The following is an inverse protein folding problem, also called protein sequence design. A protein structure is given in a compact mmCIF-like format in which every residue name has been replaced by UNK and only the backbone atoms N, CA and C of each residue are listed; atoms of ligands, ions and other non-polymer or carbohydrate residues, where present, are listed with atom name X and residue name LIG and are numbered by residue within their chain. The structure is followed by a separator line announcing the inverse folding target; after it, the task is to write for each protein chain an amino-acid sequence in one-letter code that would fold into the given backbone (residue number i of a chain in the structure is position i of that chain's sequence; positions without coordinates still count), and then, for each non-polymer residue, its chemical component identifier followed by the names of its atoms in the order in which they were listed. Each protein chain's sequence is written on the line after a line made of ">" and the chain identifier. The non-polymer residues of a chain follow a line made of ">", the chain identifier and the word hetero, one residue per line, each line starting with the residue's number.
data_IF_169771128104
#
_entry.id   IF_169771128104
#
_cell.length_a   1.000
_cell.length_b   1.000
_cell.length_c   1.000
_cell.angle_alpha   90.00
_cell.angle_beta   90.00
_cell.angle_gamma   90.00
#
_symmetry.space_group_name_H-M   'P 1'
#
loop_
_entity.id
_entity.type
_entity.pdbx_description
1 polymer ?
#
# COMPACT_ATOMS: atom_id res chain seq x y z
N UNK A 1 -11.36 30.31 8.59
CA UNK A 1 -11.46 29.15 6.50
C UNK A 1 -10.48 27.80 7.02
N UNK A 2 -11.64 26.97 7.06
CA UNK A 2 -11.13 25.27 7.58
C UNK A 2 -11.18 24.88 6.14
N UNK A 3 -9.81 24.70 6.06
CA UNK A 3 -9.29 23.93 4.91
C UNK A 3 -9.61 22.84 4.60
N UNK A 4 -10.43 22.10 3.65
CA UNK A 4 -11.01 21.09 3.33
C UNK A 4 -10.35 20.07 2.93
N UNK A 5 -9.83 19.27 3.73
CA UNK A 5 -8.39 18.26 3.51
C UNK A 5 -9.00 16.38 3.82
N UNK A 6 -10.61 16.50 3.77
CA UNK A 6 -10.99 15.40 3.51
C UNK A 6 -11.31 14.67 2.74
N UNK A 7 -11.27 15.32 1.54
CA UNK A 7 -12.17 15.06 0.32
C UNK A 7 -10.70 14.05 -0.76
N UNK A 8 -9.59 14.13 -0.11
CA UNK A 8 -8.96 13.16 -1.43
C UNK A 8 -8.14 12.02 -0.62
N UNK A 9 -8.71 11.82 0.87
CA UNK A 9 -7.93 10.58 1.36
C UNK A 9 -9.20 9.90 1.49
N UNK A 10 -10.60 9.97 1.78
CA UNK A 10 -11.64 9.04 2.15
C UNK A 10 -11.97 8.26 0.39
N UNK A 11 -11.88 9.46 -0.66
CA UNK A 11 -12.09 8.41 -2.05
C UNK A 11 -11.10 7.31 -1.84
N UNK A 12 -9.56 7.64 -1.91
CA UNK A 12 -8.30 6.22 -2.23
C UNK A 12 -8.73 5.52 -1.11
N UNK A 13 -9.15 5.85 0.10
CA UNK A 13 -9.33 4.51 1.17
C UNK A 13 -10.72 3.52 0.80
N UNK A 14 -12.19 4.33 0.20
CA UNK A 14 -13.10 3.39 -0.23
C UNK A 14 -12.41 2.45 -1.73
N UNK A 15 -11.68 3.44 -2.73
CA UNK A 15 -11.38 2.36 -3.50
C UNK A 15 -9.89 1.04 -3.08
N UNK A 16 -9.37 1.70 -1.89
CA UNK A 16 -8.37 0.73 -1.54
C UNK A 16 -9.60 -0.99 -0.88
N UNK A 17 -10.19 0.03 0.17
CA UNK A 17 -11.43 -1.26 0.70
C UNK A 17 -11.99 -2.31 -0.73
N UNK A 18 -12.57 -1.90 -1.75
CA UNK A 18 -13.13 -2.33 -3.01
C UNK A 18 -11.99 -3.27 -3.56
N UNK A 19 -10.58 -2.90 -3.78
CA UNK A 19 -9.74 -3.49 -4.34
C UNK A 19 -9.35 -4.76 -3.49
N UNK A 20 -9.41 -4.53 -2.51
CA UNK A 20 -8.88 -5.69 -0.94
C UNK A 20 -10.13 -6.67 -1.12
N UNK A 21 -11.51 -6.20 -0.98
CA UNK A 21 -12.45 -7.46 -0.80
C UNK A 21 -12.95 -7.53 -2.15
N UNK A 22 -12.29 -7.24 -3.56
CA UNK A 22 -12.68 -8.30 -4.87
C UNK A 22 -11.25 -8.69 -5.02
N UNK A 23 -9.66 -8.52 -4.14
CA UNK A 23 -8.55 -9.68 -4.05
C UNK A 23 -9.17 -11.12 -3.13
N UNK A 24 -9.51 -10.94 -2.21
CA UNK A 24 -9.66 -11.81 -1.35
C UNK A 24 -11.23 -12.55 -2.35
N UNK A 25 -12.12 -12.28 -2.67
CA UNK A 25 -13.42 -12.82 -3.48
C UNK A 25 -12.68 -13.70 -5.02
N UNK A 26 -11.23 -13.05 -5.35
CA UNK A 26 -10.51 -13.85 -6.40
C UNK A 26 -9.24 -14.26 -6.08
N UNK A 27 -8.84 -14.99 -5.15
CA UNK A 27 -7.07 -15.34 -4.80
C UNK A 27 -6.03 -14.67 -5.69
N UNK A 28 -6.62 -15.54 -6.76
CA UNK A 28 -5.48 -15.70 -7.63
C UNK A 28 -5.07 -14.71 -8.48
N UNK A 29 -5.90 -13.42 -8.13
CA UNK A 29 -5.41 -11.85 -8.63
C UNK A 29 -4.87 -11.66 -7.47
N UNK A 30 -4.23 -12.25 -6.18
CA UNK A 30 -3.68 -10.94 -5.27
C UNK A 30 -2.26 -11.03 -5.49
N UNK A 31 -1.36 -12.48 -6.30
CA UNK A 31 -0.08 -12.05 -6.18
C UNK A 31 0.32 -10.44 -7.28
N UNK A 32 -0.70 -10.54 -8.50
CA UNK A 32 -0.93 -9.81 -9.79
C UNK A 32 -0.58 -8.41 -9.16
N UNK A 33 -1.56 -8.19 -8.29
CA UNK A 33 -2.09 -7.20 -7.64
C UNK A 33 -0.62 -6.87 -6.26
N UNK A 34 -0.42 -7.54 -6.24
CA UNK A 34 0.42 -7.18 -5.38
C UNK A 34 2.12 -6.75 -5.59
N UNK A 35 2.42 -7.85 -6.72
CA UNK A 35 3.73 -7.30 -7.65
C UNK A 35 3.65 -5.92 -8.29
N UNK A 36 2.03 -5.67 -8.66
CA UNK A 36 2.20 -3.83 -9.20
C UNK A 36 2.24 -2.98 -8.54
N UNK A 37 1.49 -3.76 -6.69
CA UNK A 37 1.85 -2.40 -5.93
C UNK A 37 3.26 -2.22 -5.49
N UNK A 38 4.22 -3.38 -5.34
CA UNK A 38 5.54 -3.13 -4.80
C UNK A 38 6.16 -2.51 -6.14
N UNK A 39 5.98 -2.59 -7.29
CA UNK A 39 6.75 -1.92 -8.61
C UNK A 39 6.10 -0.68 -8.72
N UNK A 40 5.24 -0.29 -8.30
CA UNK A 40 4.51 1.21 -7.96
C UNK A 40 5.34 1.38 -6.90
N UNK A 41 5.62 1.09 -5.70
CA UNK A 41 6.45 1.78 -4.57
C UNK A 41 7.63 2.06 -4.61
N UNK A 42 8.40 1.08 -5.74
CA UNK A 42 10.33 1.46 -5.41
C UNK A 42 10.38 2.83 -7.00
N UNK A 43 9.00 2.80 -7.62
CA UNK A 43 8.99 4.01 -8.79
C UNK A 43 8.32 5.20 -7.78
N UNK A 44 7.26 5.12 -7.34
CA UNK A 44 6.97 6.39 -6.53
C UNK A 44 8.02 7.01 -5.88
N UNK A 45 8.77 5.98 -4.95
CA UNK A 45 10.15 6.41 -3.43
C UNK A 45 10.97 6.43 -4.26
N UNK A 46 11.35 6.45 -5.65
CA UNK A 46 12.75 7.25 -6.65
C UNK A 46 12.07 8.76 -6.85
N UNK A 47 10.58 9.01 -7.40
CA UNK A 47 10.19 9.92 -7.48
C UNK A 47 10.10 11.06 -6.34
N UNK A 48 9.97 10.67 -5.21
CA UNK A 48 9.78 11.60 -4.32
C UNK A 48 8.33 11.52 -4.52
N UNK A 49 7.49 11.07 -4.90
CA UNK A 49 5.64 10.55 -4.63
C UNK A 49 5.29 10.56 -3.49
N UNK A 50 6.09 11.03 -2.41
CA UNK A 50 5.50 10.76 -1.06
C UNK A 50 3.81 10.46 -0.68
N UNK A 51 2.86 11.54 -0.89
CA UNK A 51 1.28 11.31 -0.88
C UNK A 51 1.27 9.82 -1.96
N UNK A 52 1.81 9.55 -2.70
CA UNK A 52 1.71 8.03 -3.70
C UNK A 52 1.85 6.85 -2.68
N UNK A 53 3.41 7.12 -2.00
CA UNK A 53 4.30 5.87 -1.41
C UNK A 53 2.86 5.50 -0.53
N UNK A 54 2.07 6.40 0.15
CA UNK A 54 1.29 6.71 1.58
C UNK A 54 -0.18 5.57 1.22
N UNK A 55 -0.13 5.55 0.18
CA UNK A 55 -1.78 5.18 -0.52
C UNK A 55 -1.43 3.67 -0.69
N UNK A 56 -0.13 3.55 -1.32
CA UNK A 56 0.32 2.27 -1.41
C UNK A 56 0.62 1.19 -0.19
N UNK A 57 1.41 1.81 0.41
CA UNK A 57 1.24 1.74 1.69
C UNK A 57 0.17 1.23 3.04
N UNK A 58 -0.94 2.10 2.43
CA UNK A 58 -2.31 1.86 3.13
C UNK A 58 -2.79 0.62 2.47
N UNK A 59 -2.74 0.59 0.97
CA UNK A 59 -3.26 -0.70 0.41
C UNK A 59 -2.40 -1.75 0.99
N UNK A 60 -0.88 -2.11 1.20
CA UNK A 60 -0.85 -3.76 1.69
C UNK A 60 -1.06 -3.55 3.08
N UNK A 61 -1.20 -2.39 3.70
CA UNK A 61 -2.43 -2.44 5.24
C UNK A 61 -3.31 -3.32 5.06
N UNK A 62 -4.12 -3.13 4.26
CA UNK A 62 -5.67 -2.87 3.75
C UNK A 62 -5.77 -4.64 3.76
N UNK A 63 -4.97 -4.75 2.32
CA UNK A 63 -4.68 -5.78 1.94
C UNK A 63 -4.35 -7.39 3.10
N UNK A 64 -3.56 -6.74 3.84
CA UNK A 64 -3.13 -7.89 5.71
C UNK A 64 -4.31 -7.90 6.54
N UNK A 65 -5.10 -6.94 6.57
CA UNK A 65 -6.33 -6.57 7.26
C UNK A 65 -7.76 -7.85 6.44
N UNK A 66 -7.93 -7.71 5.44
CA UNK A 66 -8.72 -7.99 4.79
C UNK A 66 -9.20 -9.66 4.08
N UNK A 67 -7.65 -9.89 3.33
CA UNK A 67 -7.09 -11.48 2.67
C UNK A 67 -6.12 -12.00 3.47
N UNK A 68 -6.12 -11.94 5.09
CA UNK A 68 -5.28 -12.57 6.08
C UNK A 68 -5.12 -14.48 5.79
N UNK A 69 -6.47 -15.11 5.33
CA UNK A 69 -6.14 -16.44 4.66
C UNK A 69 -5.49 -16.43 3.91
N UNK A 70 -4.89 -15.77 3.29
CA UNK A 70 -4.17 -15.61 1.68
C UNK A 70 -2.91 -14.97 1.78
N UNK A 71 -2.55 -14.61 3.04
CA UNK A 71 -0.98 -13.73 3.08
C UNK A 71 0.08 -14.31 2.62
N UNK A 72 -0.22 -15.83 2.26
CA UNK A 72 0.76 -16.54 1.17
C UNK A 72 1.13 -15.61 0.42
N UNK A 73 0.23 -15.83 -0.58
CA UNK A 73 0.46 -14.98 -2.34
C UNK A 73 1.02 -13.54 -1.86
N UNK A 74 1.63 -13.08 -1.14
CA UNK A 74 1.90 -11.93 -1.16
C UNK A 74 2.94 -11.06 -0.31
N UNK A 75 3.07 -12.08 0.32
CA UNK A 75 3.63 -12.00 2.06
C UNK A 75 5.22 -11.23 1.18
N UNK A 76 5.79 -11.76 0.49
CA UNK A 76 7.25 -11.47 0.05
C UNK A 76 7.07 -10.01 -0.67
N UNK A 77 5.61 -9.90 -1.41
CA UNK A 77 5.95 -8.32 -1.79
C UNK A 77 6.03 -7.25 -0.87
N UNK A 78 5.30 -7.56 0.06
CA UNK A 78 4.83 -7.09 1.59
C UNK A 78 6.00 -6.70 2.30
N UNK A 79 7.21 -8.07 2.49
CA UNK A 79 8.41 -7.60 2.73
C UNK A 79 8.86 -6.92 2.27
N UNK A 80 9.57 -7.27 0.80
CA UNK A 80 10.32 -5.94 0.07
C UNK A 80 9.90 -4.61 0.46
N UNK A 81 8.29 -4.28 0.54
CA UNK A 81 7.74 -3.09 0.39
C UNK A 81 8.14 -2.54 1.92
N UNK A 82 8.12 -3.31 2.72
CA UNK A 82 8.36 -3.18 4.57
C UNK A 82 9.90 -2.27 4.13
N UNK A 83 10.81 -3.30 3.72
CA UNK A 83 12.02 -3.33 3.87
C UNK A 83 12.81 -1.84 3.15
N UNK A 84 12.37 -1.87 2.17
CA UNK A 84 12.58 -0.44 1.13
C UNK A 84 11.85 0.89 1.96
N UNK A 85 10.49 0.82 2.39
CA UNK A 85 10.39 1.99 3.35
C UNK A 85 10.94 2.28 4.35
N UNK A 86 11.49 1.35 5.10
CA UNK A 86 12.24 1.79 6.45
C UNK A 86 13.54 1.98 6.25
N UNK A 87 14.72 1.64 5.09
CA UNK A 87 15.65 1.73 4.27
C UNK A 87 15.90 3.79 3.92
N UNK A 88 14.55 4.18 3.82
CA UNK A 88 14.57 5.14 3.46
C UNK A 88 14.84 6.13 4.22
N UNK A 89 15.59 6.82 4.75
CA UNK A 89 16.77 7.36 5.36
C UNK A 89 16.45 8.91 5.14
N UNK A 90 15.31 9.19 3.64
CA UNK A 90 15.36 10.72 4.11
C UNK A 90 13.92 11.30 4.67
N UNK A 91 13.16 10.46 4.90
CA UNK A 91 11.51 10.82 5.62
C UNK A 91 11.57 9.89 6.44
N UNK A 92 11.54 10.23 7.98
CA UNK A 92 10.89 9.46 9.11
C UNK A 92 9.35 8.82 8.83
N UNK A 93 8.63 9.97 8.59
CA UNK A 93 7.11 9.55 8.12
C UNK A 93 7.02 8.53 6.81
N UNK A 94 8.05 8.06 6.11
CA UNK A 94 7.94 7.17 5.37
C UNK A 94 8.60 5.98 6.00
N UNK A 95 9.52 6.18 6.70
CA UNK A 95 10.07 4.77 7.51
C UNK A 95 9.02 4.41 8.52
N UNK A 96 8.14 4.99 8.94
CA UNK A 96 7.02 4.91 9.85
C UNK A 96 5.99 3.70 9.34
N UNK A 97 6.03 4.27 7.92
CA UNK A 97 4.83 3.15 7.28
C UNK A 97 5.36 1.93 7.05
N UNK A 98 6.71 1.70 6.92
CA UNK A 98 7.37 0.54 7.34
C UNK A 98 6.97 -0.15 8.47
N UNK A 99 6.79 0.28 9.55
CA UNK A 99 6.86 -0.47 11.02
C UNK A 99 5.11 -1.08 11.10
#
# INVERSE_FOLDING_TARGET
>A
MLYNTSQDELPNERKIVKLCEYAAKNPLRIPKIAKYLEERCYKELRSEHIKLVKIIAESFNKLLSICKAQITYFAVDVLNVTSELLDYSKDEAIQALGC
#
